data_IF_994834013880
#
_entry.id   IF_994834013880
#
_cell.length_a   1.000
_cell.length_b   1.000
_cell.length_c   1.000
_cell.angle_alpha   90.00
_cell.angle_beta   90.00
_cell.angle_gamma   90.00
#
_symmetry.space_group_name_H-M   'P 1'
#
loop_
_entity.id
_entity.type
_entity.pdbx_description
1 polymer ?
#
# COMPACT_ATOMS: atom_id res chain seq x y z
N UNK A 1 -25.28 -1.33 5.45
CA UNK A 1 -23.66 -0.99 5.85
C UNK A 1 -23.35 -1.17 7.23
N UNK A 2 -21.98 -1.78 7.36
CA UNK A 2 -21.07 -2.02 8.54
C UNK A 2 -20.00 -0.85 8.55
N UNK A 3 -19.24 -0.69 9.45
CA UNK A 3 -18.25 0.36 9.88
C UNK A 3 -16.91 -0.81 9.95
N UNK A 4 -15.92 -0.56 9.13
CA UNK A 4 -14.68 -1.41 8.47
C UNK A 4 -13.43 -0.49 9.04
N UNK A 5 -12.90 -0.49 10.11
CA UNK A 5 -11.19 0.11 10.47
C UNK A 5 -10.62 -0.47 9.29
N UNK A 6 -9.69 0.16 8.82
CA UNK A 6 -8.46 0.04 7.80
C UNK A 6 -7.16 0.29 8.10
N UNK A 7 -6.33 0.04 7.19
CA UNK A 7 -5.04 0.30 6.61
C UNK A 7 -4.35 -0.09 5.35
N UNK A 8 -4.38 1.15 4.70
CA UNK A 8 -4.09 0.37 3.36
C UNK A 8 -2.39 0.73 3.06
N UNK A 9 -1.63 1.05 4.08
CA UNK A 9 -0.29 1.31 3.69
C UNK A 9 0.18 0.91 4.88
N UNK A 10 1.00 -0.64 4.53
CA UNK A 10 1.51 -1.24 5.60
C UNK A 10 2.95 -2.17 4.43
N UNK A 11 4.03 -1.85 5.43
CA UNK A 11 5.18 -2.62 4.62
C UNK A 11 5.88 -4.04 5.88
N UNK A 12 5.70 -4.89 5.12
CA UNK A 12 6.57 -6.17 5.74
C UNK A 12 8.41 -6.01 5.65
N UNK A 13 8.48 -7.13 5.84
CA UNK A 13 9.83 -7.46 5.64
C UNK A 13 10.79 -7.73 4.64
N UNK A 14 10.05 -7.81 3.71
CA UNK A 14 10.15 -7.45 2.29
C UNK A 14 10.65 -5.83 2.12
N UNK A 15 10.31 -5.52 2.55
CA UNK A 15 10.73 -3.54 2.14
C UNK A 15 11.95 -3.57 3.58
N UNK A 16 12.78 -3.49 2.44
CA UNK A 16 14.17 -2.97 3.65
C UNK A 16 14.24 -2.01 4.89
N UNK A 17 13.59 -1.29 4.60
CA UNK A 17 13.27 0.22 5.68
C UNK A 17 12.54 -0.71 6.88
N UNK A 18 11.49 -1.75 6.53
CA UNK A 18 10.66 -2.16 7.71
C UNK A 18 11.67 -3.44 8.60
N UNK A 19 11.25 -3.24 10.02
CA UNK A 19 11.50 -4.18 10.69
C UNK A 19 11.93 -5.83 10.06
N UNK A 20 12.43 -6.24 10.58
CA UNK A 20 12.60 -7.66 10.26
C UNK A 20 11.29 -8.73 10.75
N UNK A 21 11.09 -8.17 12.20
CA UNK A 21 10.12 -8.44 13.01
C UNK A 21 8.56 -8.11 12.25
N UNK A 22 8.21 -7.35 10.99
CA UNK A 22 7.16 -7.40 9.90
C UNK A 22 6.93 -8.32 9.20
N UNK A 23 7.15 -9.36 9.85
CA UNK A 23 6.28 -10.89 9.09
C UNK A 23 5.06 -10.44 8.72
N UNK A 24 4.66 -11.27 7.75
CA UNK A 24 3.23 -10.98 7.15
C UNK A 24 2.40 -11.44 8.34
N UNK A 25 2.56 -12.79 8.98
CA UNK A 25 1.70 -12.82 10.56
C UNK A 25 2.07 -12.14 11.53
N UNK A 26 2.98 -11.24 11.78
CA UNK A 26 2.80 -10.38 12.88
C UNK A 26 2.17 -9.26 12.58
N UNK A 27 2.03 -8.65 11.17
CA UNK A 27 1.22 -7.66 10.86
C UNK A 27 0.23 -7.82 10.71
N UNK A 28 -0.47 -9.64 10.55
CA UNK A 28 -1.59 -9.90 10.45
C UNK A 28 -2.14 -9.63 12.26
N UNK A 29 -1.38 -10.31 12.75
CA UNK A 29 -2.13 -10.14 14.20
C UNK A 29 -1.47 -9.42 14.92
N UNK A 30 -0.81 -7.97 14.81
CA UNK A 30 -1.21 -6.69 15.13
C UNK A 30 -1.75 -5.78 14.88
N UNK A 31 -2.42 -6.26 13.47
CA UNK A 31 -3.75 -5.96 12.88
C UNK A 31 -4.93 -6.10 14.11
N UNK A 32 -5.23 -7.36 14.14
CA UNK A 32 -6.12 -8.33 15.04
C UNK A 32 -6.27 -7.23 16.34
N UNK A 33 -5.09 -6.81 17.24
CA UNK A 33 -4.74 -6.55 18.31
C UNK A 33 -5.15 -5.05 18.57
N UNK A 34 -5.00 -4.27 17.11
CA UNK A 34 -5.10 -2.98 17.17
C UNK A 34 -6.92 -2.39 16.51
N UNK A 35 -7.62 -3.48 16.38
CA UNK A 35 -8.78 -3.42 15.80
C UNK A 35 -9.22 -3.20 14.36
N UNK A 36 -8.52 -3.42 13.58
CA UNK A 36 -8.25 -3.44 11.80
C UNK A 36 -9.02 -4.44 11.49
N UNK A 37 -9.93 -3.93 10.40
CA UNK A 37 -10.75 -4.90 9.67
C UNK A 37 -10.35 -5.48 8.35
N UNK A 38 -9.67 -4.56 7.85
CA UNK A 38 -9.00 -4.49 6.72
C UNK A 38 -7.94 -3.79 6.17
N UNK A 39 -7.03 -4.69 5.61
CA UNK A 39 -5.64 -4.04 5.54
C UNK A 39 -4.99 -4.40 4.28
N UNK A 40 -4.05 -3.24 3.71
CA UNK A 40 -3.46 -3.73 2.72
C UNK A 40 -1.49 -4.09 2.91
N UNK A 41 -1.16 -5.08 2.28
CA UNK A 41 0.30 -5.10 2.00
C UNK A 41 0.65 -3.97 0.90
N UNK A 42 1.60 -3.40 1.33
CA UNK A 42 2.12 -2.48 -0.14
C UNK A 42 3.43 -2.20 0.28
N UNK A 43 4.33 -3.47 0.21
CA UNK A 43 5.70 -3.30 0.16
C UNK A 43 6.73 -2.35 -1.12
N UNK A 44 7.71 -2.14 -0.92
CA UNK A 44 8.31 -1.03 -1.97
C UNK A 44 8.27 -1.99 -3.01
N UNK A 45 7.89 -1.73 -4.31
CA UNK A 45 7.80 -2.13 -5.53
C UNK A 45 7.59 -3.16 -5.44
N UNK A 46 6.91 -4.14 -4.77
CA UNK A 46 6.64 -5.73 -4.70
C UNK A 46 5.69 -5.94 -4.01
N UNK A 47 4.84 -7.12 -4.43
CA UNK A 47 4.19 -7.69 -4.11
C UNK A 47 4.38 -9.04 -3.40
N UNK A 48 5.63 -9.40 -3.19
CA UNK A 48 5.97 -10.84 -2.96
C UNK A 48 5.66 -11.51 -1.99
N UNK A 49 5.68 -10.75 -0.82
CA UNK A 49 4.61 -11.24 0.44
C UNK A 49 3.34 -11.17 0.24
N UNK A 50 2.57 -10.59 -0.55
CA UNK A 50 1.27 -10.95 -0.26
C UNK A 50 0.65 -12.15 -0.20
N UNK A 51 1.17 -13.32 -0.87
CA UNK A 51 0.44 -14.26 -0.87
C UNK A 51 0.58 -15.07 0.86
N UNK A 52 1.84 -14.74 1.40
CA UNK A 52 1.66 -15.31 2.89
C UNK A 52 0.79 -14.10 4.18
N UNK A 53 0.92 -13.10 3.71
CA UNK A 53 0.04 -12.09 3.97
C UNK A 53 -1.63 -12.71 4.18
N UNK A 54 -2.26 -12.72 2.96
CA UNK A 54 -3.14 -13.17 2.46
C UNK A 54 -3.32 -14.54 3.54
N UNK A 55 -2.84 -15.02 3.97
CA UNK A 55 -2.99 -16.55 4.52
C UNK A 55 -3.35 -15.86 5.93
N UNK A 56 -2.02 -15.29 6.17
CA UNK A 56 -2.10 -14.85 7.35
C UNK A 56 -3.48 -14.18 7.94
N UNK A 57 -3.70 -13.23 7.58
CA UNK A 57 -5.16 -12.49 7.47
C UNK A 57 -5.92 -12.94 7.48
N UNK A 58 -6.59 -14.35 6.83
CA UNK A 58 -7.26 -15.21 7.30
C UNK A 58 -7.45 -16.14 8.46
N UNK A 59 -6.43 -16.23 8.88
CA UNK A 59 -5.99 -16.78 9.97
C UNK A 59 -6.75 -15.66 11.25
N UNK A 60 -6.20 -14.28 10.79
CA UNK A 60 -6.62 -13.58 12.29
C UNK A 60 -7.52 -12.64 12.14
N UNK A 61 -8.49 -13.10 11.18
CA UNK A 61 -9.87 -12.24 10.72
C UNK A 61 -9.94 -11.14 9.89
N UNK A 62 -8.96 -10.79 9.44
CA UNK A 62 -8.18 -9.51 8.68
C UNK A 62 -9.18 -9.68 7.30
N UNK A 63 -9.51 -8.83 6.53
CA UNK A 63 -10.31 -8.78 5.05
C UNK A 63 -8.79 -8.38 4.06
N UNK A 64 -7.58 -9.11 3.70
CA UNK A 64 -6.37 -8.55 2.86
C UNK A 64 -6.76 -7.98 1.83
N UNK A 65 -5.90 -6.73 1.23
CA UNK A 65 -6.03 -6.50 0.19
C UNK A 65 -4.55 -6.50 -0.55
N UNK A 66 -4.37 -6.82 -1.73
CA UNK A 66 -3.16 -6.79 -2.04
C UNK A 66 -2.85 -5.85 -3.00
N UNK A 67 -1.22 -5.22 -2.61
CA UNK A 67 -1.17 -4.28 -2.53
C UNK A 67 0.64 -3.47 -3.24
N UNK A 68 0.99 -2.44 -3.35
CA UNK A 68 2.35 -2.25 -3.49
C UNK A 68 2.40 -0.94 -3.43
N UNK A 69 3.77 -0.29 -2.90
CA UNK A 69 3.96 1.12 -2.64
C UNK A 69 5.07 1.67 -4.69
N UNK A 70 4.55 1.84 -5.18
CA UNK A 70 5.20 2.11 -6.57
C UNK A 70 6.23 3.20 -6.35
N UNK A 71 7.16 3.54 -6.31
CA UNK A 71 8.03 4.43 -6.38
C UNK A 71 8.33 4.68 -7.72
N UNK A 72 7.65 6.10 -8.47
CA UNK A 72 7.57 6.71 -9.99
C UNK A 72 8.89 7.34 -10.23
N UNK A 73 9.37 7.41 -11.15
CA UNK A 73 10.41 7.77 -11.93
C UNK A 73 10.76 9.29 -11.33
N UNK A 74 10.01 10.40 -11.03
CA UNK A 74 9.60 11.53 -10.21
C UNK A 74 9.91 11.53 -9.02
N UNK A 75 10.29 9.99 -8.78
CA UNK A 75 10.51 9.79 -6.96
C UNK A 75 9.38 10.10 -6.02
N UNK A 76 8.33 9.79 -6.96
CA UNK A 76 7.00 10.00 -6.32
C UNK A 76 6.55 8.90 -5.62
N UNK A 77 5.54 8.53 -4.34
CA UNK A 77 5.54 7.02 -4.29
C UNK A 77 3.71 7.65 -4.57
N UNK A 78 2.95 6.32 -5.23
CA UNK A 78 1.63 5.94 -4.90
C UNK A 78 1.57 4.29 -4.53
N UNK A 79 0.50 4.02 -3.96
CA UNK A 79 -0.43 3.24 -3.57
C UNK A 79 -0.80 2.61 -4.78
N UNK A 80 -0.38 1.15 -4.66
CA UNK A 80 -1.32 0.17 -5.67
C UNK A 80 -2.31 -0.41 -5.15
N UNK A 81 -3.17 -1.03 -5.37
CA UNK A 81 -4.68 -1.60 -4.84
C UNK A 81 -4.93 -2.89 -6.09
N UNK A 82 -4.66 -3.99 -5.16
CA UNK A 82 -5.45 -4.91 -6.02
C UNK A 82 -6.86 -5.97 -5.75
N UNK A 83 -7.90 -5.82 -6.49
CA UNK A 83 -8.65 -6.64 -5.92
C UNK A 83 -8.62 -8.15 -5.44
N UNK A 84 -7.92 -8.43 -6.65
CA UNK A 84 -7.73 -10.44 -6.52
C UNK A 84 -6.03 -10.42 -6.31
N UNK A 85 -5.65 -11.29 -5.54
CA UNK A 85 -3.99 -11.84 -5.37
C UNK A 85 -3.18 -11.82 -6.67
N UNK A 86 -3.45 -12.70 -7.56
CA UNK A 86 -3.09 -12.91 -8.94
C UNK A 86 -3.03 -12.02 -9.71
N UNK A 87 -3.60 -11.11 -9.43
CA UNK A 87 -3.36 -9.67 -10.41
C UNK A 87 -2.71 -8.91 -10.03
N UNK A 88 -2.13 -8.79 -8.47
CA UNK A 88 -1.10 -7.77 -8.01
C UNK A 88 -0.19 -8.64 -8.05
N UNK A 89 0.35 -10.07 -8.96
CA UNK A 89 1.28 -10.90 -8.47
C UNK A 89 1.73 -10.98 -10.06
N UNK A 90 0.85 -10.52 -11.18
CA UNK A 90 0.97 -10.17 -12.39
C UNK A 90 1.24 -8.67 -12.69
N UNK A 91 0.63 -7.95 -11.85
CA UNK A 91 1.12 -6.30 -11.85
C UNK A 91 2.18 -6.38 -11.40
N UNK A 92 3.32 -7.58 -10.32
CA UNK A 92 4.74 -7.00 -9.62
C UNK A 92 5.42 -7.79 -10.72
N UNK A 93 5.15 -9.10 -11.65
CA UNK A 93 6.20 -8.87 -12.85
C UNK A 93 5.99 -8.50 -13.64
N UNK A 94 4.80 -7.29 -14.32
CA UNK A 94 4.75 -6.40 -15.38
C UNK A 94 5.52 -5.15 -14.63
N UNK A 95 5.90 -5.01 -13.54
CA UNK A 95 7.09 -3.73 -13.30
C UNK A 95 8.31 -4.23 -13.42
N UNK A 96 8.66 -5.04 -13.36
CA UNK A 96 10.11 -5.86 -13.28
C UNK A 96 10.95 -5.03 -14.36
N UNK A 97 10.18 -5.07 -15.47
CA UNK A 97 11.24 -4.54 -16.29
C UNK A 97 11.81 -3.22 -16.59
N UNK A 98 11.03 -2.44 -15.75
CA UNK A 98 10.71 -0.95 -15.32
C UNK A 98 11.92 -0.73 -14.26
N UNK A 99 12.00 -1.05 -13.16
CA UNK A 99 12.89 -1.65 -11.78
C UNK A 99 14.11 -1.57 -12.29
N UNK A 100 14.99 -0.37 -11.81
CA UNK A 100 16.53 -0.21 -11.82
C UNK A 100 16.74 -1.72 -10.73
N UNK A 101 17.50 -2.45 -11.49
CA UNK A 101 17.89 -3.63 -10.51
C UNK A 101 19.68 -3.04 -10.05
N UNK A 102 19.42 -2.58 -8.56
CA UNK A 102 20.87 -2.10 -7.57
C UNK A 102 20.98 -3.14 -7.16
N UNK A 103 22.08 -4.15 -6.06
CA UNK A 103 22.57 -4.66 -5.61
C UNK A 103 22.06 -3.69 -3.93
N UNK A 104 21.15 -4.70 -3.12
CA UNK A 104 20.75 -4.13 -1.77
C UNK A 104 22.41 -4.27 -1.05
N UNK A 105 22.44 -3.20 0.31
CA UNK A 105 23.60 -3.42 0.65
C UNK A 105 22.79 -3.94 2.11
N UNK A 106 22.73 -5.16 2.59
CA UNK A 106 22.09 -5.86 3.94
C UNK A 106 22.49 -5.33 4.71
N UNK A 107 23.81 -4.27 5.03
CA UNK A 107 24.49 -3.95 6.23
C UNK A 107 23.76 -2.26 6.32
N UNK A 108 23.52 -1.92 5.50
CA UNK A 108 23.14 -0.46 5.84
C UNK A 108 21.74 -0.56 5.61
N UNK A 109 20.67 -1.24 4.86
CA UNK A 109 19.67 -1.51 4.58
C UNK A 109 18.52 -2.46 5.06
N UNK A 110 19.20 -3.78 5.64
CA UNK A 110 18.25 -4.61 6.14
C UNK A 110 17.84 -5.55 5.23
N UNK A 111 17.11 -6.34 5.60
CA UNK A 111 16.78 -8.02 4.93
C UNK A 111 16.01 -7.64 4.02
N UNK A 112 15.40 -8.05 2.80
CA UNK A 112 14.50 -8.19 2.12
C UNK A 112 13.72 -9.47 2.13
N UNK A 113 12.84 -9.73 2.93
CA UNK A 113 12.94 -11.32 3.35
C UNK A 113 11.42 -11.68 2.66
N UNK A 114 11.99 -12.92 1.98
CA UNK A 114 9.97 -13.62 0.86
C UNK A 114 9.81 -14.64 2.04
N UNK A 115 8.54 -14.49 2.34
CA UNK A 115 8.05 -15.78 3.63
C UNK A 115 6.71 -16.56 2.90
N UNK A 116 6.76 -17.57 3.40
CA UNK A 116 5.98 -18.34 3.33
C UNK A 116 4.44 -17.79 4.47
N UNK A 117 3.18 -18.56 3.95
CA UNK A 117 2.36 -18.28 5.01
C UNK A 117 2.72 -18.63 6.57
N UNK A 118 3.60 -19.26 7.02
CA UNK A 118 4.04 -20.71 8.44
C UNK A 118 5.38 -19.37 9.09
N UNK A 119 5.73 -18.34 8.00
CA UNK A 119 6.61 -17.29 8.93
C UNK A 119 8.43 -18.16 8.84
N UNK A 120 8.03 -18.96 7.39
CA UNK A 120 9.56 -19.52 6.80
C UNK A 120 10.14 -18.50 5.59
N UNK A 121 11.35 -18.37 6.07
CA UNK A 121 11.96 -17.36 4.91
C UNK A 121 11.95 -18.46 3.80
N UNK A 122 11.06 -17.95 2.26
CA UNK A 122 11.33 -18.64 1.18
C UNK A 122 12.20 -18.36 0.32
N UNK A 123 12.80 -17.00 0.29
CA UNK A 123 13.46 -16.32 -0.61
C UNK A 123 13.94 -14.98 -0.17
N UNK A 124 15.30 -14.40 -0.96
CA UNK A 124 15.42 -13.53 -0.21
C UNK A 124 14.94 -12.46 -1.78
N UNK A 125 15.14 -11.02 -1.77
CA UNK A 125 15.28 -9.62 -2.81
C UNK A 125 16.82 -9.20 -3.03
N UNK A 126 17.29 -10.16 -3.76
CA UNK A 126 19.08 -9.13 -4.10
C UNK A 126 18.60 -7.85 -4.52
N UNK A 127 18.11 -7.27 -4.85
CA UNK A 127 17.87 -5.55 -5.36
C UNK A 127 17.08 -4.97 -4.94
N UNK A 128 17.83 -3.43 -3.96
CA UNK A 128 17.21 -2.79 -3.24
C UNK A 128 15.73 -2.22 -3.78
N UNK A 129 14.64 -2.60 -3.47
CA UNK A 129 13.50 -2.68 -3.72
C UNK A 129 12.80 -0.84 -3.52
N UNK A 130 13.34 0.09 -2.96
CA UNK A 130 12.52 1.58 -2.70
C UNK A 130 13.62 2.47 -3.62
N UNK A 131 14.25 1.93 -4.85
CA UNK A 131 14.41 2.56 -6.00
C UNK A 131 13.81 2.89 -6.88
N UNK A 132 13.64 4.41 -7.10
CA UNK A 132 12.75 4.88 -8.52
C UNK A 132 12.51 3.69 -9.79
N UNK A 133 11.25 3.58 -10.27
CA UNK A 133 10.81 2.51 -11.19
C UNK A 133 11.65 3.97 -12.55
N UNK A 134 11.42 3.44 -13.59
CA UNK A 134 11.09 3.95 -14.76
C UNK A 134 10.39 4.95 -15.47
N UNK A 135 8.88 4.00 -14.13
CA UNK A 135 8.01 4.74 -14.87
C UNK A 135 7.38 6.05 -14.52
N UNK A 136 7.20 7.14 -15.31
CA UNK A 136 6.44 8.18 -14.83
C UNK A 136 5.28 8.06 -14.28
N UNK A 137 4.62 8.75 -13.20
CA UNK A 137 3.45 8.94 -12.70
C UNK A 137 2.05 8.82 -13.28
N UNK A 138 2.21 9.26 -15.02
CA UNK A 138 1.32 8.98 -15.61
C UNK A 138 1.43 7.67 -16.33
N UNK A 139 2.26 6.80 -16.81
CA UNK A 139 2.20 5.68 -17.34
C UNK A 139 2.20 4.24 -16.06
N UNK A 140 2.63 4.59 -15.12
CA UNK A 140 2.30 3.79 -13.89
C UNK A 140 0.88 4.34 -13.79
N UNK A 141 -0.42 4.84 -13.40
CA UNK A 141 -1.44 5.29 -13.45
C UNK A 141 -2.20 4.19 -14.44
N UNK A 142 -1.78 4.56 -15.66
CA UNK A 142 -2.18 3.73 -16.84
C UNK A 142 -1.33 2.46 -16.49
N UNK A 143 -0.55 1.78 -15.78
CA UNK A 143 -0.55 0.35 -15.84
C UNK A 143 -1.19 0.19 -15.05
N UNK A 144 -1.52 0.71 -13.87
CA UNK A 144 -2.48 -0.06 -12.62
C UNK A 144 -4.14 -0.41 -13.54
N UNK A 145 -4.13 0.39 -13.91
CA UNK A 145 -5.66 0.73 -14.68
C UNK A 145 -5.59 -0.64 -15.66
N UNK A 146 -4.99 -0.89 -16.27
CA UNK A 146 -4.42 -1.97 -17.49
C UNK A 146 -4.75 -3.78 -16.57
N UNK A 147 -4.25 -3.54 -15.32
CA UNK A 147 -4.44 -4.68 -14.23
C UNK A 147 -5.78 -4.19 -13.49
N UNK A 148 -6.37 -3.93 -14.04
CA UNK A 148 -7.68 -3.77 -12.89
C UNK A 148 -7.46 -3.11 -11.93
N UNK A 149 -6.30 -2.30 -11.16
CA UNK A 149 -6.03 -2.15 -9.92
C UNK A 149 -6.65 -0.35 -9.76
N UNK A 150 -6.14 0.07 -8.81
CA UNK A 150 -6.72 1.35 -8.24
C UNK A 150 -5.35 1.64 -7.86
N UNK A 151 -5.16 3.26 -8.17
CA UNK A 151 -3.79 3.86 -7.05
C UNK A 151 -4.22 5.52 -7.38
N UNK A 152 -3.11 5.62 -6.04
CA UNK A 152 -3.65 7.12 -5.22
C UNK A 152 -2.32 7.82 -4.61
N UNK A 153 -2.04 8.64 -5.13
CA UNK A 153 -0.77 9.48 -4.00
C UNK A 153 -0.77 9.09 -2.94
N UNK A 154 0.32 8.41 -2.56
CA UNK A 154 0.55 8.46 -0.56
C UNK A 154 1.28 9.14 -0.11
N UNK A 155 0.84 9.37 1.51
CA UNK A 155 0.97 10.54 2.24
C UNK A 155 1.71 12.01 2.05
N UNK A 156 0.57 12.29 1.24
CA UNK A 156 0.63 13.95 0.09
C UNK A 156 1.20 14.75 0.87
N UNK A 157 1.02 14.82 2.35
CA UNK A 157 1.63 15.91 3.32
C UNK A 157 3.18 15.75 3.96
N UNK A 158 3.61 14.23 2.83
CA UNK A 158 5.10 14.69 3.95
C UNK A 158 6.09 15.05 2.68
N UNK A 159 7.34 15.53 2.80
CA UNK A 159 8.16 16.29 2.65
C UNK A 159 8.73 15.67 1.37
N UNK A 160 9.51 14.35 1.98
CA UNK A 160 9.78 13.05 0.97
C UNK A 160 8.82 12.47 0.24
N UNK A 161 9.11 12.05 -0.88
CA UNK A 161 8.71 11.13 -1.87
C UNK A 161 7.13 11.77 -1.84
N UNK A 162 6.22 12.34 -1.27
CA UNK A 162 4.90 12.89 -1.70
C UNK A 162 4.88 13.93 -2.74
N UNK A 163 3.85 13.83 -3.24
CA UNK A 163 3.55 14.34 -4.81
C UNK A 163 3.21 16.04 -5.04
N UNK A 164 2.53 16.57 -3.50
CA UNK A 164 2.90 17.93 -3.27
C UNK A 164 4.42 18.36 -3.10
N UNK A 165 5.27 17.99 -2.48
CA UNK A 165 6.85 18.43 -2.25
C UNK A 165 7.66 18.19 -3.29
N UNK A 166 7.00 16.87 -4.14
CA UNK A 166 8.06 16.83 -5.29
C UNK A 166 7.58 17.86 -6.25
N UNK A 167 6.28 17.88 -7.04
CA UNK A 167 5.75 18.50 -8.20
C UNK A 167 5.03 20.23 -7.50
N UNK A 168 4.81 20.57 -6.03
CA UNK A 168 4.62 21.95 -5.65
C UNK A 168 3.23 22.25 -6.04
N UNK A 169 2.20 21.05 -6.43
CA UNK A 169 1.23 20.80 -6.53
C UNK A 169 0.27 19.22 -6.72
N UNK A 170 -0.53 19.47 -6.79
CA UNK A 170 -1.53 18.23 -7.04
C UNK A 170 -1.94 18.30 -8.35
N UNK A 171 -1.29 17.48 -9.67
CA UNK A 171 -1.55 17.82 -10.93
C UNK A 171 -2.88 17.26 -11.39
N UNK A 172 -3.58 17.82 -12.64
CA UNK A 172 -4.47 17.79 -13.60
C UNK A 172 -4.37 16.62 -14.03
N UNK A 173 -3.62 16.04 -14.44
CA UNK A 173 -3.25 14.78 -15.07
C UNK A 173 -2.31 13.71 -13.80
N UNK A 174 -2.67 12.43 -14.05
CA UNK A 174 -3.54 11.73 -14.04
C UNK A 174 -3.89 12.40 -13.21
N UNK A 175 -5.13 12.04 -13.30
CA UNK A 175 -6.52 12.15 -12.21
C UNK A 175 -6.98 10.74 -11.37
N UNK A 176 -6.79 11.15 -9.79
CA UNK A 176 -6.79 10.43 -8.50
C UNK A 176 -8.43 10.73 -7.94
N UNK A 177 -9.06 9.65 -7.98
CA UNK A 177 -10.19 9.42 -6.99
C UNK A 177 -9.96 9.62 -5.34
N UNK A 178 -8.98 9.33 -5.35
CA UNK A 178 -8.39 9.32 -3.87
C UNK A 178 -6.78 9.84 -3.63
N UNK A 179 -6.57 10.51 -2.39
CA UNK A 179 -5.31 10.96 -1.80
C UNK A 179 -5.09 10.38 -0.22
N UNK A 180 -3.97 9.86 0.09
CA UNK A 180 -3.57 9.65 1.04
C UNK A 180 -2.79 10.84 2.04
N UNK A 181 -3.27 10.70 2.94
CA UNK A 181 -2.12 11.69 4.23
C UNK A 181 -1.37 10.97 4.86
N UNK A 182 -0.70 10.95 5.40
CA UNK A 182 0.38 10.43 6.68
C UNK A 182 -0.47 10.83 8.02
N UNK A 183 -0.50 12.38 8.43
CA UNK A 183 -1.21 12.88 9.32
C UNK A 183 -2.51 13.99 8.79
N UNK A 184 -3.80 13.52 9.67
CA UNK A 184 -5.02 13.39 9.55
C UNK A 184 -5.31 15.03 9.82
N UNK A 185 -4.09 15.45 10.61
CA UNK A 185 -4.31 16.97 10.95
C UNK A 185 -4.24 18.22 9.66
N UNK A 186 -3.78 17.36 8.52
CA UNK A 186 -3.42 18.38 7.64
C UNK A 186 -4.75 18.51 6.85
N UNK A 187 -5.01 17.54 6.96
CA UNK A 187 -6.19 17.19 5.73
C UNK A 187 -6.81 19.05 5.45
N UNK A 188 -7.19 19.39 5.88
CA UNK A 188 -8.09 20.67 5.82
C UNK A 188 -7.41 22.02 5.62
N UNK A 189 -6.13 21.90 6.11
CA UNK A 189 -5.08 22.84 5.42
C UNK A 189 -4.97 22.41 3.57
N UNK A 190 -4.45 20.99 3.45
CA UNK A 190 -3.95 21.16 2.41
C UNK A 190 -5.37 20.49 1.38
N UNK A 191 -6.98 20.03 1.73
CA UNK A 191 -7.97 20.77 1.03
C UNK A 191 -8.23 21.82 0.14
N UNK A 192 -8.05 22.43 1.13
CA UNK A 192 -7.84 24.04 0.66
C UNK A 192 -6.92 24.73 -0.05
N UNK A 193 -5.96 24.38 0.32
CA UNK A 193 -4.51 24.29 -0.80
C UNK A 193 -4.69 24.44 -1.91
N UNK A 194 -4.35 22.99 -2.15
CA UNK A 194 -4.21 22.12 -3.38
C UNK A 194 -5.79 21.66 -4.20
N UNK A 195 -7.21 22.22 -3.62
CA UNK A 195 -8.48 22.02 -4.43
C UNK A 195 -8.57 20.46 -4.26
N UNK A 196 -8.60 19.51 -3.54
CA UNK A 196 -8.86 18.20 -3.09
C UNK A 196 -10.34 18.13 -2.66
N UNK A 197 -10.97 18.77 -2.75
CA UNK A 197 -12.52 18.66 -2.53
C UNK A 197 -13.28 17.68 -3.30
N UNK A 198 -12.93 17.42 -5.03
CA UNK A 198 -13.85 16.05 -4.97
C UNK A 198 -13.07 15.09 -5.06
N UNK A 199 -12.09 14.63 -4.35
CA UNK A 199 -11.41 13.59 -3.82
C UNK A 199 -11.38 13.30 -2.18
N UNK A 200 -11.44 11.52 -2.39
CA UNK A 200 -11.41 10.80 -1.29
C UNK A 200 -10.50 11.09 -0.62
N UNK A 201 -10.49 11.25 1.14
CA UNK A 201 -9.25 11.34 1.54
C UNK A 201 -9.07 9.94 2.34
N UNK A 202 -8.04 9.17 2.32
CA UNK A 202 -7.93 8.12 3.29
C UNK A 202 -6.43 8.62 4.14
N UNK A 203 -6.09 7.77 5.14
CA UNK A 203 -4.56 8.02 6.09
C UNK A 203 -4.33 6.26 5.97
N UNK A 204 -2.86 6.50 5.57
CA UNK A 204 -1.98 5.18 5.99
C UNK A 204 -1.29 5.63 6.67
N UNK A 205 -1.19 4.26 7.36
CA UNK A 205 0.35 4.21 8.76
C UNK A 205 1.53 4.77 8.03
N UNK A 206 1.38 4.06 7.13
CA UNK A 206 3.01 3.83 6.53
C UNK A 206 3.84 3.15 7.53
N UNK A 207 3.31 1.81 7.78
CA UNK A 207 3.97 1.34 8.61
C UNK A 207 5.30 0.33 8.60
N UNK A 208 6.57 0.70 9.35
CA UNK A 208 7.54 0.30 9.35
C UNK A 208 8.03 -1.05 10.34
N UNK A 209 7.75 -0.39 11.60
CA UNK A 209 7.81 -1.07 12.88
C UNK A 209 6.01 -1.70 12.88
N UNK A 210 6.27 -2.63 13.94
CA UNK A 210 4.71 -3.25 14.07
C UNK A 210 4.65 -2.21 15.16
N UNK A 211 5.10 -1.69 16.29
CA UNK A 211 4.42 -0.39 16.85
C UNK A 211 4.12 1.12 16.39
N UNK A 212 4.14 1.57 14.72
CA UNK A 212 3.89 2.20 14.20
C UNK A 212 2.29 2.17 13.89
N UNK A 213 1.79 0.73 13.93
CA UNK A 213 0.47 0.34 13.21
C UNK A 213 -1.31 1.14 14.05
N UNK A 214 -1.57 1.89 13.75
CA UNK A 214 -2.83 2.62 14.50
C UNK A 214 -3.61 1.97 14.87
N UNK A 215 -4.00 2.24 15.90
CA UNK A 215 -5.24 1.57 16.03
C UNK A 215 -6.32 2.13 15.24
N UNK A 216 -7.92 1.54 15.61
CA UNK A 216 -9.04 1.83 15.60
C UNK A 216 -9.31 3.32 15.23
N UNK A 217 -8.78 4.27 14.37
CA UNK A 217 -8.93 5.80 14.25
C UNK A 217 -9.56 6.35 12.69
N UNK A 218 -9.14 5.45 11.77
CA UNK A 218 -9.48 5.42 10.46
C UNK A 218 -10.56 4.80 10.19
N UNK A 219 -11.63 4.47 9.47
CA UNK A 219 -13.04 3.77 8.95
C UNK A 219 -13.62 3.94 7.55
N UNK A 220 -14.41 3.13 6.74
CA UNK A 220 -15.09 3.18 6.13
C UNK A 220 -16.34 2.37 6.23
N UNK A 221 -17.81 2.63 5.51
CA UNK A 221 -19.48 2.45 5.64
C UNK A 221 -18.84 1.44 4.24
N UNK A 222 -19.38 0.33 4.49
CA UNK A 222 -19.18 -0.30 3.19
C UNK A 222 -20.84 -1.23 3.56
N UNK A 223 -20.99 -1.32 2.55
CA UNK A 223 -22.50 -2.60 2.45
C UNK A 223 -21.84 -3.85 2.39
N UNK A 224 -22.09 -4.43 3.09
CA UNK A 224 -21.88 -5.92 3.43
C UNK A 224 -22.29 -7.24 3.51
N UNK A 225 -24.31 -6.87 2.78
CA UNK A 225 -24.84 -7.96 2.57
C UNK A 225 -25.47 -8.75 1.32
N UNK A 226 -25.08 -10.28 1.48
CA UNK A 226 -25.35 -10.83 2.35
C UNK A 226 -23.19 -10.62 3.05
N UNK A 227 -23.32 -11.12 4.28
CA UNK A 227 -21.38 -11.17 4.57
C UNK A 227 -20.88 -11.84 4.03
N UNK A 228 -19.54 -11.33 3.20
CA UNK A 228 -18.56 -12.19 2.57
C UNK A 228 -17.07 -11.31 2.78
N UNK A 229 -16.03 -11.64 3.05
CA UNK A 229 -14.65 -10.60 2.64
C UNK A 229 -15.05 -10.20 1.31
N UNK A 230 -14.98 -10.96 0.56
CA UNK A 230 -14.84 -10.80 -1.12
C UNK A 230 -16.30 -9.29 -1.54
N UNK A 231 -17.63 -9.55 -0.60
CA UNK A 231 -18.57 -8.87 -1.14
C UNK A 231 -17.66 -7.41 -0.53
N UNK A 232 -17.17 -7.01 1.00
CA UNK A 232 -16.30 -6.09 1.14
C UNK A 232 -15.47 -5.34 0.52
N UNK A 233 -14.62 -6.81 -0.17
CA UNK A 233 -13.30 -6.25 -1.23
C UNK A 233 -13.84 -5.43 -1.91
N UNK A 234 -14.85 -5.79 -2.66
CA UNK A 234 -15.39 -5.61 -3.83
C UNK A 234 -15.86 -4.27 -4.15
N UNK A 235 -16.80 -3.94 -2.99
CA UNK A 235 -17.73 -2.65 -2.44
C UNK A 235 -16.61 -1.50 -2.17
N UNK A 236 -15.31 -1.96 -1.81
CA UNK A 236 -14.33 -1.16 -1.12
C UNK A 236 -13.54 -0.90 -2.77
N UNK A 237 -13.51 -1.13 -3.54
CA UNK A 237 -12.95 -1.31 -4.77
C UNK A 237 -13.51 -0.03 -5.62
N UNK A 238 -15.35 -0.44 -5.70
CA UNK A 238 -16.36 0.36 -6.57
C UNK A 238 -16.17 1.38 -5.59
N UNK A 239 -15.92 2.00 -4.21
CA UNK A 239 -16.16 3.03 -3.78
C UNK A 239 -15.11 3.64 -3.74
N UNK A 240 -13.48 3.31 -4.27
CA UNK A 240 -12.28 3.59 -4.28
C UNK A 240 -11.82 3.95 -5.47
N UNK A 241 -12.65 3.76 -6.57
CA UNK A 241 -12.95 3.97 -7.94
C UNK A 241 -13.54 5.63 -8.42
#
# INVERSE_FOLDING_TARGET
MSRYYYDFHVHSCLSPCADDDNTPNNLAGMASLCGINIMALTDHNSCKNCPAFFEAAKRNGIIPIAGMELTTSEDIHIICLFEFLETALEFDKAIDPFRTHFPNRVDIFGQQMIMDGEDNVIGVEDNFLPVATALSIDDAVKLVEKYEGICYPAHIDRQANGIIATLGMMPESPVFSCVEFHDSKNREEYTKKYHLSDKKVLVGSDTHYLTDMRDENDWLEIDDTPYSSSIVRHKLFEMLR
#
